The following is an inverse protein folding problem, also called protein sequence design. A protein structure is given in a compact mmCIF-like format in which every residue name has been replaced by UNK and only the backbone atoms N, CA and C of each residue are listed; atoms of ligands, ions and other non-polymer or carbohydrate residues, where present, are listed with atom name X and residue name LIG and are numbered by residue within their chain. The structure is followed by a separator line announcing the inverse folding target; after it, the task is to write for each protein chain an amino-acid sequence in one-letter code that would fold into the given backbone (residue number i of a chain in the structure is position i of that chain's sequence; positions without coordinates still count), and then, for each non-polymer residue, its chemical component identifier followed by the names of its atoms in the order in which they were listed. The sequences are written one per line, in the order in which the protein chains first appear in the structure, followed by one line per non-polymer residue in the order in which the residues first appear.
data_IF_506580988828
#
_entry.id   IF_506580988828
#
_cell.length_a   1.000
_cell.length_b   1.000
_cell.length_c   1.000
_cell.angle_alpha   90.00
_cell.angle_beta   90.00
_cell.angle_gamma   90.00
#
_symmetry.space_group_name_H-M   'P 1'
#
loop_
_entity.id
_entity.type
_entity.pdbx_description
1 polymer ?
#
# COMPACT_ATOMS: atom_id res chain seq x y z
N UNK A 1 -1.55 -40.16 -57.66
CA UNK A 1 -2.94 -39.82 -57.22
C UNK A 1 -3.46 -40.12 -56.10
N UNK A 2 -3.42 -38.99 -55.38
CA UNK A 2 -4.94 -38.61 -55.24
C UNK A 2 -5.28 -39.15 -53.72
N UNK A 3 -5.88 -38.78 -53.01
CA UNK A 3 -6.10 -37.35 -52.37
C UNK A 3 -6.96 -37.65 -51.44
N UNK A 4 -7.29 -37.03 -50.46
CA UNK A 4 -7.90 -36.55 -49.33
C UNK A 4 -8.58 -37.59 -48.18
N UNK A 5 -8.89 -37.53 -47.21
CA UNK A 5 -9.26 -36.17 -46.41
C UNK A 5 -9.61 -37.01 -44.93
N UNK A 6 -9.19 -35.64 -43.56
CA UNK A 6 -9.94 -35.39 -42.93
C UNK A 6 -10.49 -36.54 -41.34
N UNK A 7 -10.20 -36.35 -40.28
CA UNK A 7 -11.08 -35.79 -39.18
C UNK A 7 -10.05 -35.96 -38.12
N UNK A 8 -10.00 -34.67 -37.65
CA UNK A 8 -9.44 -34.43 -36.04
C UNK A 8 -10.87 -34.62 -35.23
N UNK A 9 -10.20 -35.51 -34.27
CA UNK A 9 -11.14 -35.28 -32.76
C UNK A 9 -10.06 -34.75 -31.22
N UNK A 10 -11.59 -34.09 -31.38
CA UNK A 10 -11.37 -33.05 -30.35
C UNK A 10 -10.77 -33.52 -28.55
N UNK A 11 -9.59 -32.55 -28.46
CA UNK A 11 -9.44 -32.40 -26.76
C UNK A 11 -9.36 -31.25 -26.41
N UNK A 12 -10.39 -30.31 -26.03
CA UNK A 12 -10.15 -29.34 -25.26
C UNK A 12 -9.40 -28.76 -24.35
N UNK A 13 -8.15 -27.92 -24.02
CA UNK A 13 -8.44 -27.02 -22.84
C UNK A 13 -7.82 -25.77 -23.10
N UNK A 14 -8.07 -24.64 -22.65
CA UNK A 14 -7.42 -23.40 -22.35
C UNK A 14 -6.68 -22.59 -23.42
N UNK A 15 -7.24 -22.26 -24.43
CA UNK A 15 -7.39 -20.90 -25.39
C UNK A 15 -7.44 -19.84 -25.03
N UNK A 16 -7.03 -18.85 -24.08
CA UNK A 16 -6.89 -17.43 -24.49
C UNK A 16 -8.06 -16.83 -25.09
N UNK A 17 -8.91 -16.32 -24.08
CA UNK A 17 -9.79 -14.75 -24.70
C UNK A 17 -8.89 -13.82 -25.24
N UNK A 18 -9.39 -13.66 -26.31
CA UNK A 18 -9.17 -12.49 -27.08
C UNK A 18 -10.46 -12.12 -26.66
N UNK A 19 -10.65 -11.21 -26.19
CA UNK A 19 -11.66 -10.36 -25.16
C UNK A 19 -12.21 -9.36 -26.40
N UNK A 20 -13.26 -9.81 -27.17
CA UNK A 20 -13.52 -8.84 -27.68
C UNK A 20 -14.04 -7.95 -27.07
N UNK A 21 -14.49 -6.68 -27.37
CA UNK A 21 -15.10 -5.36 -27.18
C UNK A 21 -16.00 -5.28 -27.64
N UNK A 22 -16.84 -5.62 -26.89
CA UNK A 22 -18.46 -5.72 -27.12
C UNK A 22 -19.00 -4.20 -28.01
N UNK A 23 -19.35 -4.12 -28.78
CA UNK A 23 -20.25 -3.25 -29.75
C UNK A 23 -21.37 -2.85 -29.04
N UNK A 24 -22.23 -1.93 -29.57
CA UNK A 24 -22.95 -1.53 -29.45
C UNK A 24 -24.53 -2.71 -29.66
N UNK A 25 -24.47 -3.01 -30.57
CA UNK A 25 -24.92 -4.69 -31.51
C UNK A 25 -25.10 -5.62 -30.38
N UNK A 26 -23.87 -5.96 -29.54
CA UNK A 26 -24.15 -7.09 -28.88
C UNK A 26 -24.92 -7.04 -27.55
N UNK A 27 -25.74 -5.53 -27.19
CA UNK A 27 -26.40 -5.50 -26.51
C UNK A 27 -27.92 -5.64 -26.12
N UNK A 28 -28.36 -6.37 -25.36
CA UNK A 28 -29.86 -6.48 -25.15
C UNK A 28 -30.68 -5.43 -26.00
N UNK A 29 -31.49 -5.29 -26.33
CA UNK A 29 -32.72 -4.23 -26.69
C UNK A 29 -33.07 -3.23 -25.49
N UNK A 30 -33.38 -3.96 -23.98
CA UNK A 30 -33.49 -3.08 -23.04
C UNK A 30 -32.12 -2.66 -22.41
N UNK A 31 -30.96 -3.20 -22.50
CA UNK A 31 -29.76 -2.71 -21.98
C UNK A 31 -29.48 -1.16 -22.78
N UNK A 32 -29.69 -1.30 -24.41
CA UNK A 32 -29.21 -0.30 -24.97
C UNK A 32 -30.34 0.86 -25.01
N UNK A 33 -31.81 0.21 -24.38
CA UNK A 33 -32.52 1.82 -23.74
C UNK A 33 -32.33 2.13 -22.51
N UNK A 34 -31.86 0.99 -21.59
CA UNK A 34 -31.23 1.43 -20.28
C UNK A 34 -29.97 2.69 -20.76
N UNK A 35 -28.77 2.47 -21.14
CA UNK A 35 -27.64 3.48 -22.21
C UNK A 35 -28.15 4.26 -22.53
N UNK A 36 -29.69 4.35 -23.30
CA UNK A 36 -29.62 5.50 -24.17
C UNK A 36 -30.75 6.74 -23.04
N UNK A 37 -31.82 5.63 -22.55
CA UNK A 37 -31.98 6.74 -20.52
C UNK A 37 -31.02 7.47 -19.65
N UNK A 38 -29.62 6.72 -20.02
CA UNK A 38 -29.00 6.86 -19.16
C UNK A 38 -27.67 8.38 -19.53
N UNK A 39 -27.88 8.32 -20.86
CA UNK A 39 -27.08 9.57 -21.59
C UNK A 39 -28.31 10.58 -21.46
N UNK A 40 -29.61 10.50 -21.03
CA UNK A 40 -30.20 11.90 -21.09
C UNK A 40 -30.72 11.91 -19.79
N UNK A 41 -30.12 11.35 -18.33
CA UNK A 41 -30.37 11.41 -17.24
C UNK A 41 -31.91 11.08 -16.37
N UNK A 42 -32.60 10.58 -17.36
CA UNK A 42 -33.69 10.01 -17.00
C UNK A 42 -33.86 8.54 -15.99
N UNK A 43 -33.24 8.48 -15.09
CA UNK A 43 -33.03 7.80 -13.92
C UNK A 43 -34.32 6.77 -13.55
N UNK A 44 -35.43 7.98 -13.16
CA UNK A 44 -36.89 6.70 -12.63
C UNK A 44 -37.50 6.28 -14.26
N UNK A 45 -36.98 6.53 -15.21
CA UNK A 45 -37.38 5.68 -16.09
C UNK A 45 -36.74 4.02 -16.24
N UNK A 46 -35.48 4.27 -16.37
CA UNK A 46 -34.38 3.30 -16.03
C UNK A 46 -34.62 2.31 -14.81
N UNK A 47 -35.40 2.79 -13.77
CA UNK A 47 -35.53 2.40 -12.52
C UNK A 47 -37.04 1.59 -12.43
N UNK A 48 -38.24 2.02 -12.93
CA UNK A 48 -39.26 1.81 -13.59
C UNK A 48 -39.00 0.17 -14.46
N UNK A 49 -38.17 0.42 -15.57
CA UNK A 49 -37.95 -0.65 -16.57
C UNK A 49 -37.34 -1.62 -15.84
N UNK A 50 -36.23 -1.58 -15.30
CA UNK A 50 -35.23 -2.86 -14.56
C UNK A 50 -36.10 -3.46 -13.34
N UNK A 51 -37.12 -2.82 -12.94
CA UNK A 51 -38.54 -3.61 -11.87
C UNK A 51 -39.35 -4.18 -12.52
N UNK A 52 -39.90 -3.84 -14.15
CA UNK A 52 -40.56 -4.68 -14.60
C UNK A 52 -39.96 -6.19 -15.49
N UNK A 53 -38.70 -5.79 -16.53
CA UNK A 53 -38.38 -6.53 -17.13
C UNK A 53 -36.99 -7.30 -16.35
N UNK A 54 -36.42 -7.10 -14.76
CA UNK A 54 -35.21 -7.17 -13.96
C UNK A 54 -34.50 -6.75 -14.62
N UNK A 55 -33.23 -6.95 -12.99
CA UNK A 55 -32.10 -5.94 -12.77
C UNK A 55 -30.73 -6.25 -13.80
N UNK A 56 -30.73 -7.46 -14.85
CA UNK A 56 -30.16 -7.91 -15.77
C UNK A 56 -30.35 -6.46 -17.26
N UNK A 57 -30.66 -6.44 -17.18
CA UNK A 57 -31.16 -4.74 -18.33
C UNK A 57 -30.18 -3.90 -17.68
N UNK A 58 -29.51 -3.69 -16.61
CA UNK A 58 -28.59 -2.99 -16.29
C UNK A 58 -27.02 -3.33 -16.05
N UNK A 59 -27.05 -4.41 -16.83
CA UNK A 59 -25.58 -4.75 -17.03
C UNK A 59 -25.06 -5.10 -18.76
N UNK A 60 -25.75 -3.80 -18.99
CA UNK A 60 -25.09 -3.82 -20.66
C UNK A 60 -23.50 -2.74 -20.22
N UNK A 61 -22.68 -3.30 -20.92
CA UNK A 61 -21.35 -2.36 -21.32
C UNK A 61 -21.18 -2.45 -22.76
N UNK A 62 -20.43 -1.74 -23.50
CA UNK A 62 -19.57 -1.62 -24.75
C UNK A 62 -18.60 -0.51 -24.41
N UNK A 63 -17.81 -0.58 -25.45
CA UNK A 63 -16.46 0.33 -25.65
C UNK A 63 -17.13 1.12 -27.02
N UNK A 64 -17.02 2.35 -27.18
CA UNK A 64 -16.68 3.11 -28.47
C UNK A 64 -16.17 4.16 -28.45
N UNK A 65 -15.50 4.19 -29.98
CA UNK A 65 -14.03 4.83 -30.03
C UNK A 65 -14.35 6.59 -30.20
N UNK A 66 -13.85 7.49 -29.10
CA UNK A 66 -14.05 8.43 -28.93
C UNK A 66 -13.07 9.27 -30.25
N UNK A 67 -12.91 10.77 -30.11
CA UNK A 67 -12.70 11.54 -31.15
C UNK A 67 -11.11 11.48 -31.28
N UNK A 68 -10.51 11.21 -30.21
CA UNK A 68 -8.74 10.66 -30.00
C UNK A 68 -8.79 9.53 -29.78
N UNK A 69 -9.17 8.90 -31.07
CA UNK A 69 -8.84 7.72 -30.50
C UNK A 69 -8.67 6.70 -28.98
N UNK A 70 -9.30 7.41 -28.45
CA UNK A 70 -9.48 6.66 -26.90
C UNK A 70 -10.65 5.89 -26.96
N UNK A 71 -10.61 4.73 -26.40
CA UNK A 71 -11.86 3.38 -26.47
C UNK A 71 -12.65 3.75 -24.98
N UNK A 72 -13.65 4.07 -24.74
CA UNK A 72 -14.15 5.17 -23.79
C UNK A 72 -15.62 3.89 -23.35
N UNK A 73 -14.88 3.23 -22.11
CA UNK A 73 -16.83 1.95 -21.59
C UNK A 73 -17.69 2.92 -20.94
N UNK A 74 -18.99 2.25 -21.93
CA UNK A 74 -20.26 3.42 -21.45
C UNK A 74 -20.75 2.48 -20.88
N UNK A 75 -21.49 2.10 -19.74
CA UNK A 75 -22.47 1.38 -18.66
C UNK A 75 -23.35 2.37 -18.08
N UNK A 76 -24.66 2.24 -17.69
CA UNK A 76 -25.36 2.46 -16.53
C UNK A 76 -24.72 3.26 -15.52
N UNK A 77 -23.69 2.26 -14.81
CA UNK A 77 -22.53 2.76 -13.69
C UNK A 77 -21.62 3.76 -14.18
N UNK A 78 -20.95 3.60 -15.23
CA UNK A 78 -20.02 4.78 -15.86
C UNK A 78 -21.12 5.78 -16.14
N UNK A 79 -22.21 6.13 -16.44
CA UNK A 79 -23.20 7.52 -16.59
C UNK A 79 -23.79 7.45 -15.41
N UNK A 80 -24.05 6.40 -14.35
CA UNK A 80 -24.08 7.36 -12.99
C UNK A 80 -23.51 7.81 -12.18
N UNK A 81 -22.01 7.19 -12.09
CA UNK A 81 -20.81 7.74 -11.68
C UNK A 81 -20.67 9.19 -12.39
N UNK A 82 -20.93 9.30 -13.69
CA UNK A 82 -20.52 10.81 -14.53
C UNK A 82 -21.36 12.05 -13.41
N UNK A 83 -22.61 11.33 -13.22
CA UNK A 83 -23.70 12.69 -13.14
C UNK A 83 -23.77 12.54 -11.41
N UNK A 84 -23.03 11.83 -10.77
CA UNK A 84 -22.98 11.57 -9.18
C UNK A 84 -24.38 10.81 -8.46
N UNK A 85 -24.73 10.26 -9.38
CA UNK A 85 -25.96 9.39 -9.04
C UNK A 85 -25.46 7.91 -7.90
N UNK A 86 -25.55 8.41 -7.02
CA UNK A 86 -25.24 7.64 -6.23
C UNK A 86 -26.21 6.16 -6.09
N UNK A 87 -27.52 6.82 -5.86
CA UNK A 87 -28.83 5.82 -5.93
C UNK A 87 -28.71 4.65 -7.04
N UNK A 88 -28.32 5.30 -8.25
CA UNK A 88 -28.38 4.58 -9.45
C UNK A 88 -27.28 3.61 -9.56
N UNK A 89 -25.88 4.06 -9.10
CA UNK A 89 -24.65 3.34 -8.94
C UNK A 89 -24.80 2.32 -8.34
N UNK A 90 -25.56 2.21 -6.68
CA UNK A 90 -25.97 1.10 -5.98
C UNK A 90 -26.82 0.18 -6.49
N UNK A 91 -27.94 0.94 -7.01
CA UNK A 91 -28.52 -0.26 -7.88
C UNK A 91 -27.85 -0.72 -8.97
N UNK A 92 -27.24 -0.52 -10.12
CA UNK A 92 -26.75 -1.25 -11.34
C UNK A 92 -25.60 -2.23 -10.35
N UNK A 93 -24.88 -1.73 -9.01
CA UNK A 93 -24.20 -2.88 -8.25
C UNK A 93 -24.68 -3.84 -7.42
N UNK A 94 -26.10 -3.16 -7.19
CA UNK A 94 -27.16 -4.49 -6.36
C UNK A 94 -27.49 -5.58 -7.73
N UNK A 95 -27.32 -5.38 -8.75
CA UNK A 95 -28.11 -6.21 -9.97
C UNK A 95 -27.05 -7.02 -10.09
N UNK A 96 -25.62 -7.08 -9.43
CA UNK A 96 -24.77 -7.67 -10.06
C UNK A 96 -23.71 -7.25 -11.14
N UNK A 97 -23.68 -6.63 -11.46
CA UNK A 97 -22.66 -5.78 -12.44
C UNK A 97 -21.21 -6.16 -12.09
N UNK A 98 -20.63 -6.44 -12.82
CA UNK A 98 -19.44 -6.84 -12.71
C UNK A 98 -18.29 -6.98 -13.61
N UNK A 99 -18.71 -5.73 -15.01
CA UNK A 99 -17.50 -5.69 -15.84
C UNK A 99 -16.47 -4.44 -15.16
N UNK A 100 -14.86 -5.15 -15.06
CA UNK A 100 -14.16 -4.53 -14.41
C UNK A 100 -13.68 -3.38 -15.09
N UNK A 101 -13.57 -3.20 -16.37
CA UNK A 101 -13.42 -1.70 -16.67
C UNK A 101 -14.33 -0.77 -16.63
N UNK A 102 -15.46 -1.22 -16.67
CA UNK A 102 -16.93 -0.19 -17.09
C UNK A 102 -16.40 0.07 -15.33
N UNK A 103 -16.06 -0.75 -13.86
CA UNK A 103 -15.79 -0.03 -12.55
C UNK A 103 -15.01 0.78 -12.82
N UNK A 104 -13.89 0.56 -13.00
CA UNK A 104 -12.75 0.94 -13.11
C UNK A 104 -13.03 2.33 -13.94
N UNK A 105 -13.52 2.34 -15.02
CA UNK A 105 -13.67 3.75 -15.68
C UNK A 105 -14.93 4.46 -14.57
N UNK A 106 -16.31 4.03 -13.77
CA UNK A 106 -16.60 4.89 -12.71
C UNK A 106 -16.09 5.33 -11.89
N UNK A 107 -15.23 4.65 -11.23
CA UNK A 107 -13.80 4.82 -10.11
C UNK A 107 -13.22 5.91 -10.58
N UNK A 108 -12.70 6.35 -11.91
CA UNK A 108 -11.84 7.20 -12.56
C UNK A 108 -12.80 8.51 -12.45
N UNK A 109 -13.73 8.78 -13.15
CA UNK A 109 -14.73 9.68 -13.61
C UNK A 109 -15.39 10.12 -12.22
N UNK A 110 -15.70 9.42 -11.10
CA UNK A 110 -15.98 9.70 -9.95
C UNK A 110 -14.80 10.61 -8.68
N UNK A 111 -13.92 10.07 -9.62
CA UNK A 111 -12.70 10.77 -8.46
C UNK A 111 -12.19 11.71 -9.15
N UNK A 112 -12.70 12.41 -10.51
CA UNK A 112 -12.50 13.44 -11.58
C UNK A 112 -13.06 14.91 -10.86
N UNK A 113 -14.50 14.19 -10.57
CA UNK A 113 -15.90 15.01 -10.39
C UNK A 113 -15.83 15.38 -9.05
N UNK A 114 -15.28 14.57 -7.97
CA UNK A 114 -15.70 15.18 -6.72
C UNK A 114 -14.28 14.83 -5.75
N UNK A 115 -14.16 15.38 -4.41
CA UNK A 115 -13.18 14.73 -3.48
C UNK A 115 -14.08 14.05 -2.95
N UNK A 116 -15.32 13.84 -2.84
CA UNK A 116 -15.90 12.57 -2.13
C UNK A 116 -15.89 11.50 -2.55
N UNK A 117 -15.70 10.48 -1.65
CA UNK A 117 -14.94 9.22 -2.21
C UNK A 117 -16.27 8.03 -2.15
N UNK A 118 -17.67 8.54 -1.72
CA UNK A 118 -18.73 7.29 -1.44
C UNK A 118 -18.86 6.46 -2.39
N UNK A 119 -18.70 7.26 -4.20
CA UNK A 119 -19.05 6.02 -5.15
C UNK A 119 -17.77 5.39 -5.60
N UNK A 120 -16.64 5.92 -4.98
CA UNK A 120 -14.75 4.94 -5.11
C UNK A 120 -15.17 4.06 -3.78
N UNK A 121 -16.02 4.28 -2.80
CA UNK A 121 -15.68 3.19 -1.72
C UNK A 121 -16.82 2.00 -2.47
N UNK A 122 -18.02 2.54 -3.05
CA UNK A 122 -19.25 1.54 -2.94
C UNK A 122 -18.57 0.86 -4.05
N UNK A 123 -17.90 0.95 -5.10
CA UNK A 123 -17.05 0.36 -6.15
C UNK A 123 -16.17 -0.58 -5.68
N UNK A 124 -15.17 -0.17 -4.81
CA UNK A 124 -13.83 -1.28 -4.21
C UNK A 124 -15.25 -2.07 -3.38
N UNK A 125 -16.13 -1.58 -2.29
CA UNK A 125 -16.91 -2.67 -1.77
C UNK A 125 -17.73 -3.88 -2.55
N UNK A 126 -18.13 -3.70 -3.91
CA UNK A 126 -18.14 -4.25 -4.79
C UNK A 126 -17.35 -4.97 -6.11
N UNK A 127 -16.09 -4.90 -5.05
CA UNK A 127 -15.19 -5.91 -6.41
C UNK A 127 -13.73 -5.24 -7.17
N UNK A 128 -14.21 -3.95 -7.37
CA UNK A 128 -13.23 -3.41 -7.77
C UNK A 128 -11.75 -3.58 -7.80
N UNK A 129 -11.26 -4.15 -8.26
CA UNK A 129 -9.57 -4.04 -8.05
C UNK A 129 -8.84 -2.94 -8.08
N UNK A 130 -7.96 -2.23 -7.12
CA UNK A 130 -7.56 -0.81 -7.40
C UNK A 130 -6.34 -0.67 -7.80
N UNK A 131 -6.16 -2.15 -8.00
CA UNK A 131 -4.70 -2.45 -8.95
C UNK A 131 -4.79 -2.61 -9.88
N UNK A 132 -5.70 -2.31 -10.69
CA UNK A 132 -5.66 -2.39 -12.52
C UNK A 132 -4.98 -1.79 -12.92
N UNK A 133 -4.45 -2.38 -14.22
CA UNK A 133 -3.50 -1.57 -14.95
C UNK A 133 -4.20 -1.87 -16.16
N UNK A 134 -4.98 -0.63 -16.75
CA UNK A 134 -5.43 -0.96 -18.05
C UNK A 134 -4.65 -0.60 -19.46
N UNK A 135 -3.19 -0.68 -18.83
CA UNK A 135 -2.44 -0.97 -20.43
C UNK A 135 -2.21 -1.92 -20.40
N UNK A 136 -2.21 -3.03 -19.36
CA UNK A 136 -2.13 -4.50 -19.89
C UNK A 136 -3.21 -4.83 -20.32
N UNK A 137 -4.94 -4.29 -19.62
CA UNK A 137 -5.79 -4.92 -20.18
C UNK A 137 -6.01 -4.16 -22.22
N UNK A 138 -5.16 -3.58 -22.74
CA UNK A 138 -4.72 -2.86 -23.87
C UNK A 138 -6.22 -1.87 -23.97
N UNK A 139 -6.65 -0.98 -22.68
CA UNK A 139 -8.08 -0.05 -23.42
C UNK A 139 -7.67 1.10 -22.99
N UNK A 140 -6.98 1.62 -22.16
CA UNK A 140 -7.14 2.89 -21.90
C UNK A 140 -5.36 2.83 -22.58
N UNK A 141 -5.09 4.00 -23.15
CA UNK A 141 -3.49 4.43 -23.54
C UNK A 141 -2.96 5.25 -22.27
N UNK A 142 -4.21 5.81 -21.46
CA UNK A 142 -3.81 6.45 -20.11
C UNK A 142 -3.34 5.58 -19.05
N UNK A 143 -2.04 5.60 -18.47
CA UNK A 143 -1.19 4.98 -17.54
C UNK A 143 -1.88 5.71 -16.09
N UNK A 144 -2.60 5.28 -15.17
CA UNK A 144 -2.76 5.93 -14.19
C UNK A 144 -3.35 4.56 -13.20
N UNK A 145 -2.53 4.43 -12.27
CA UNK A 145 -3.11 3.65 -11.19
C UNK A 145 -4.44 4.29 -10.54
N UNK A 146 -5.74 4.24 -9.63
CA UNK A 146 -6.25 5.08 -9.24
C UNK A 146 -5.28 6.11 -8.34
N UNK A 147 -4.51 4.82 -7.42
CA UNK A 147 -3.98 5.56 -6.37
C UNK A 147 -2.74 6.73 -6.37
N UNK A 148 -2.27 6.63 -7.50
CA UNK A 148 -1.19 7.83 -8.17
C UNK A 148 -2.56 9.25 -8.97
N UNK A 149 -3.63 8.53 -9.18
CA UNK A 149 -4.55 10.04 -9.46
C UNK A 149 -4.81 10.35 -8.76
N UNK A 150 -4.86 9.89 -7.02
CA UNK A 150 -5.45 10.27 -6.10
C UNK A 150 -4.34 11.35 -5.01
N UNK A 151 -3.20 10.74 -5.54
CA UNK A 151 -1.95 11.62 -5.30
C UNK A 151 -1.83 12.58 -6.14
N UNK A 152 -2.07 12.57 -7.18
CA UNK A 152 -2.32 13.64 -8.01
C UNK A 152 -3.01 15.07 -7.66
N UNK A 153 -4.51 14.76 -7.15
CA UNK A 153 -5.11 15.71 -6.82
C UNK A 153 -5.60 16.07 -5.64
N UNK A 154 -4.17 15.54 -4.86
CA UNK A 154 -4.25 15.56 -3.52
C UNK A 154 -5.59 15.26 -2.53
N UNK A 155 -5.63 14.13 -3.11
CA UNK A 155 -7.56 14.10 -2.29
C UNK A 155 -7.15 12.59 -1.45
N UNK A 156 -6.84 12.94 -0.21
CA UNK A 156 -6.71 12.29 0.97
C UNK A 156 -7.91 11.25 0.96
N UNK A 157 -9.11 11.39 1.11
CA UNK A 157 -9.59 10.59 1.45
C UNK A 157 -10.03 9.51 0.49
N UNK A 158 -10.10 9.76 -0.85
CA UNK A 158 -10.02 8.94 -1.64
C UNK A 158 -8.36 7.80 -2.17
N UNK A 159 -7.39 8.10 -1.38
CA UNK A 159 -5.88 7.82 -0.76
C UNK A 159 -6.31 6.90 0.08
N UNK A 160 -7.08 7.18 1.10
CA UNK A 160 -7.49 6.27 2.06
C UNK A 160 -8.50 4.96 1.45
N UNK A 161 -8.83 5.53 1.24
CA UNK A 161 -10.17 4.31 0.81
C UNK A 161 -9.27 3.36 -0.14
N UNK A 162 -8.83 3.76 -1.02
CA UNK A 162 -8.13 3.04 -2.03
C UNK A 162 -7.36 2.03 -1.23
N UNK A 163 -6.63 2.59 -0.19
CA UNK A 163 -4.98 1.49 0.18
C UNK A 163 -6.06 0.55 1.36
N UNK A 164 -7.29 1.18 2.13
CA UNK A 164 -7.89 0.70 2.96
C UNK A 164 -8.36 -0.84 2.44
N UNK A 165 -8.33 -0.60 1.08
CA UNK A 165 -9.29 -1.95 0.23
C UNK A 165 -8.12 -2.44 -0.64
N UNK A 166 -6.29 -2.69 -0.08
CA UNK A 166 -5.49 -2.97 -0.53
C UNK A 166 -4.79 -2.91 -1.86
N UNK A 167 -4.80 -1.31 -2.45
CA UNK A 167 -3.58 -0.91 -3.53
C UNK A 167 -2.68 -0.59 -3.05
N UNK A 168 -1.80 -0.83 -3.67
CA UNK A 168 -0.88 -1.35 -3.82
C UNK A 168 0.21 0.41 -3.62
N UNK A 169 0.67 0.67 -2.82
CA UNK A 169 0.93 1.72 -2.54
C UNK A 169 2.08 2.08 -3.18
N UNK A 170 3.30 0.95 -3.49
CA UNK A 170 4.62 0.93 -4.61
C UNK A 170 4.43 0.70 -5.99
N UNK A 171 3.07 0.41 -5.89
CA UNK A 171 2.75 0.16 -8.01
C UNK A 171 2.98 1.56 -8.57
N UNK A 172 4.29 1.17 -9.23
CA UNK A 172 4.89 2.41 -10.55
C UNK A 172 3.78 2.08 -11.63
N UNK A 173 3.50 3.77 -12.20
CA UNK A 173 3.16 3.55 -13.50
C UNK A 173 4.22 4.37 -14.36
N UNK A 174 4.11 4.42 -16.02
CA UNK A 174 4.56 5.13 -16.68
C UNK A 174 3.48 6.06 -17.58
N UNK A 175 3.94 7.52 -16.95
CA UNK A 175 3.44 8.60 -17.75
C UNK A 175 3.19 8.39 -19.05
N UNK A 176 2.47 9.31 -20.15
CA UNK A 176 2.59 9.40 -21.61
C UNK A 176 3.70 9.86 -21.76
N UNK A 177 4.67 10.52 -20.84
CA UNK A 177 5.88 11.49 -21.34
C UNK A 177 6.80 10.25 -20.69
N UNK A 178 6.74 9.09 -20.77
CA UNK A 178 7.67 8.23 -20.18
C UNK A 178 8.42 8.21 -19.17
N UNK A 179 7.85 9.06 -17.96
CA UNK A 179 8.40 9.49 -16.79
C UNK A 179 7.48 8.21 -15.85
N UNK A 180 8.24 7.60 -14.96
CA UNK A 180 8.12 6.27 -13.69
C UNK A 180 7.18 7.82 -12.63
N UNK A 181 6.18 7.36 -12.78
CA UNK A 181 5.07 7.96 -11.37
C UNK A 181 4.64 7.22 -10.46
N UNK A 182 5.12 7.19 -8.98
CA UNK A 182 4.67 6.45 -8.02
C UNK A 182 3.97 7.20 -6.83
N UNK A 183 3.38 6.63 -6.08
CA UNK A 183 2.14 7.46 -5.35
C UNK A 183 2.71 8.19 -4.71
N UNK A 184 3.99 7.81 -3.84
CA UNK A 184 5.52 8.27 -2.91
C UNK A 184 5.74 9.84 -3.81
N UNK A 185 6.56 9.39 -5.13
CA UNK A 185 6.82 10.75 -5.73
C UNK A 185 5.79 11.85 -6.72
N UNK A 186 4.57 11.59 -6.84
CA UNK A 186 3.54 12.21 -6.99
C UNK A 186 3.17 13.29 -5.87
N UNK A 187 3.24 12.69 -4.55
CA UNK A 187 3.14 13.57 -3.03
C UNK A 187 3.65 14.53 -3.25
N UNK A 188 5.37 14.85 -3.82
CA UNK A 188 6.45 15.65 -3.52
C UNK A 188 5.86 16.89 -5.00
N UNK A 189 5.68 16.36 -6.37
CA UNK A 189 5.55 16.87 -7.25
C UNK A 189 4.34 17.91 -6.88
N UNK A 190 3.21 17.35 -6.14
CA UNK A 190 2.33 18.27 -5.94
C UNK A 190 2.19 18.82 -3.97
N UNK A 191 3.08 18.68 -3.96
CA UNK A 191 3.42 19.28 -2.21
C UNK A 191 2.32 18.35 -1.49
N UNK A 192 1.99 17.31 -1.17
CA UNK A 192 1.09 16.89 -0.75
C UNK A 192 1.46 16.25 0.46
N UNK A 193 1.49 16.91 1.51
CA UNK A 193 2.64 16.55 2.89
C UNK A 193 1.88 15.42 3.60
N UNK A 194 0.44 15.78 4.13
CA UNK A 194 -0.64 14.59 4.51
C UNK A 194 -0.59 13.49 3.51
N UNK A 195 -0.07 13.40 2.46
CA UNK A 195 -0.67 12.22 1.61
C UNK A 195 0.72 11.35 1.29
N UNK A 196 2.01 12.60 1.39
CA UNK A 196 3.30 11.75 1.34
C UNK A 196 3.30 11.04 2.76
N UNK A 197 3.22 11.89 4.39
CA UNK A 197 2.99 10.69 5.69
C UNK A 197 1.77 9.31 5.12
N UNK A 198 1.27 9.98 4.74
CA UNK A 198 -0.04 8.55 4.58
C UNK A 198 0.99 7.22 3.52
N UNK A 199 1.24 7.56 2.76
CA UNK A 199 2.09 6.54 1.41
C UNK A 199 3.01 5.55 2.66
N UNK A 200 3.93 6.93 2.88
CA UNK A 200 5.17 6.37 3.75
C UNK A 200 4.42 5.47 4.99
N UNK A 201 3.53 5.70 5.48
CA UNK A 201 3.18 5.18 7.12
C UNK A 201 2.41 3.60 6.38
N UNK A 202 1.71 4.26 5.18
CA UNK A 202 1.06 2.46 4.57
C UNK A 202 2.06 1.68 3.97
N UNK A 203 3.32 2.04 4.31
CA UNK A 203 4.69 1.18 3.78
C UNK A 203 5.19 1.20 2.20
N UNK A 204 5.12 2.46 1.91
CA UNK A 204 5.82 3.13 0.74
C UNK A 204 7.38 2.86 0.66
N UNK A 205 7.80 2.61 -0.13
CA UNK A 205 9.52 2.60 0.55
C UNK A 205 10.14 2.99 -0.58
N UNK A 206 10.93 4.27 -0.30
CA UNK A 206 11.66 5.17 -0.94
C UNK A 206 12.78 4.62 -2.15
N UNK A 207 13.09 5.00 -3.18
CA UNK A 207 13.58 4.17 -4.02
C UNK A 207 15.29 4.89 -4.27
N UNK A 208 15.72 4.59 -5.18
CA UNK A 208 17.31 5.52 -5.77
C UNK A 208 16.83 6.60 -6.34
N UNK A 209 15.66 6.64 -7.36
CA UNK A 209 15.34 7.69 -8.01
C UNK A 209 13.99 9.19 -7.20
N UNK A 210 13.51 7.87 -6.29
CA UNK A 210 12.71 8.96 -4.91
C UNK A 210 13.63 10.01 -4.29
N UNK A 211 14.94 9.38 -3.81
CA UNK A 211 15.75 9.99 -3.16
C UNK A 211 16.65 11.46 -4.46
N UNK A 212 16.54 11.33 -4.78
CA UNK A 212 17.20 11.94 -6.09
C UNK A 212 16.15 12.70 -6.33
N UNK A 213 14.79 12.45 -6.96
CA UNK A 213 13.84 13.72 -7.04
C UNK A 213 13.76 14.51 -6.01
N UNK A 214 13.70 13.85 -4.81
CA UNK A 214 13.41 14.88 -3.33
C UNK A 214 14.36 15.98 -3.03
N UNK A 215 15.46 15.40 -3.30
CA UNK A 215 16.48 16.30 -2.67
C UNK A 215 16.39 17.54 -4.25
N UNK A 216 16.34 17.11 -5.76
CA UNK A 216 16.01 18.08 -6.96
C UNK A 216 14.71 18.77 -6.38
N UNK A 217 13.41 18.12 -5.99
CA UNK A 217 12.55 19.12 -5.76
C UNK A 217 12.74 20.17 -4.26
N UNK A 218 12.75 19.26 -3.56
CA UNK A 218 13.06 20.12 -1.97
C UNK A 218 14.01 21.60 -1.67
N UNK A 219 15.25 21.35 -2.73
CA UNK A 219 16.03 22.31 -2.89
C UNK A 219 15.90 23.29 -3.99
N UNK A 220 14.80 23.15 -5.10
CA UNK A 220 14.38 24.07 -5.77
C UNK A 220 13.14 25.03 -4.89
N UNK A 221 12.75 24.16 -3.88
CA UNK A 221 11.68 24.78 -3.50
C UNK A 221 12.34 25.53 -2.21
N UNK A 222 13.63 25.09 -1.68
CA UNK A 222 13.76 26.24 -0.68
C UNK A 222 14.81 27.59 -1.59
N UNK A 223 15.03 27.18 -2.77
CA UNK A 223 15.40 28.71 -3.41
C UNK A 223 14.35 29.47 -3.93
N UNK A 224 13.11 29.07 -3.62
CA UNK A 224 12.00 30.15 -4.19
C UNK A 224 11.53 29.50 -5.67
N UNK A 225 11.89 28.86 -6.27
CA UNK A 225 12.25 28.49 -7.73
C UNK A 225 11.24 27.07 -8.13
N UNK A 226 10.46 26.72 -7.07
CA UNK A 226 8.97 25.57 -6.96
C UNK A 226 7.83 26.37 -7.48
N UNK A 227 7.02 26.12 -8.17
CA UNK A 227 5.40 26.46 -8.05
C UNK A 227 4.71 26.40 -7.37
N UNK A 228 5.09 25.07 -6.76
CA UNK A 228 4.05 24.23 -6.20
C UNK A 228 4.18 24.23 -4.22
N UNK A 229 5.91 24.31 -3.96
CA UNK A 229 5.84 23.71 -2.81
C UNK A 229 6.91 25.07 -2.20
N UNK A 230 6.18 25.41 -1.25
CA UNK A 230 7.05 26.47 -0.48
C UNK A 230 8.44 25.79 0.20
N UNK A 231 9.31 26.54 0.38
CA UNK A 231 10.44 26.66 1.20
C UNK A 231 9.63 25.43 2.58
N UNK A 232 8.80 25.66 3.23
CA UNK A 232 8.90 25.26 4.93
C UNK A 232 7.93 23.60 4.55
N UNK A 233 7.12 23.98 3.83
CA UNK A 233 6.42 22.51 3.21
C UNK A 233 7.16 21.51 2.85
N UNK A 234 8.22 22.21 1.76
CA UNK A 234 9.72 21.22 0.77
C UNK A 234 10.38 20.85 2.03
N UNK A 235 10.75 21.54 3.39
CA UNK A 235 11.92 20.87 4.64
C UNK A 235 10.95 19.91 5.70
N UNK A 236 9.76 20.47 5.77
CA UNK A 236 8.44 19.12 6.18
C UNK A 236 8.22 18.23 5.65
N UNK A 237 8.40 17.84 4.21
CA UNK A 237 8.03 16.85 3.46
C UNK A 237 9.58 15.72 3.31
N UNK A 238 10.29 16.57 2.99
CA UNK A 238 11.97 16.18 3.06
C UNK A 238 12.14 15.34 5.02
N UNK A 239 11.77 16.16 5.57
CA UNK A 239 12.37 15.73 6.83
C UNK A 239 10.86 14.17 7.05
N UNK A 240 9.60 14.47 6.57
CA UNK A 240 9.24 13.25 6.81
C UNK A 240 9.46 11.85 6.37
N UNK A 241 9.85 12.60 4.68
CA UNK A 241 10.49 11.28 3.86
C UNK A 241 11.33 10.72 4.74
N UNK A 242 12.47 11.42 5.80
CA UNK A 242 13.77 10.42 6.08
C UNK A 242 13.46 10.04 6.86
N UNK A 243 12.64 10.27 7.64
CA UNK A 243 12.21 9.58 9.31
C UNK A 243 11.24 8.54 9.02
N UNK A 244 9.73 8.64 7.97
CA UNK A 244 9.29 7.61 7.82
C UNK A 244 9.26 6.78 6.77
N UNK A 245 10.35 7.05 5.43
CA UNK A 245 10.76 6.04 4.65
C UNK A 245 11.78 5.42 4.46
N UNK A 246 12.55 5.87 5.21
CA UNK A 246 14.15 5.58 6.00
C UNK A 246 15.02 4.96 4.53
N UNK A 247 14.91 5.80 3.78
CA UNK A 247 16.02 5.10 2.61
C UNK A 247 17.07 4.91 2.88
N UNK A 248 17.68 4.14 1.83
CA UNK A 248 19.45 3.30 2.29
C UNK A 248 20.30 4.86 2.85
N UNK A 249 20.92 4.68 3.32
CA UNK A 249 21.81 6.00 3.56
C UNK A 249 23.24 6.31 3.04
N UNK A 250 23.61 5.23 2.25
CA UNK A 250 24.73 5.14 1.07
C UNK A 250 23.74 5.80 -0.30
N UNK A 251 22.60 5.96 -0.71
CA UNK A 251 21.72 6.23 -1.91
C UNK A 251 21.62 7.84 -1.09
N UNK A 252 21.15 7.91 0.02
CA UNK A 252 20.91 9.24 0.63
C UNK A 252 22.33 10.07 0.65
N UNK A 253 23.79 10.04 1.21
CA UNK A 253 25.11 10.09 1.03
C UNK A 253 24.91 10.62 -0.42
N UNK A 254 25.34 9.89 -1.16
CA UNK A 254 25.09 9.84 -2.56
C UNK A 254 24.69 11.10 -3.73
N UNK A 255 23.56 10.37 -2.92
CA UNK A 255 22.61 11.59 -4.13
C UNK A 255 22.80 13.10 -3.59
N UNK A 256 23.28 13.41 -1.89
CA UNK A 256 23.75 14.83 -1.11
C UNK A 256 24.83 15.26 -2.03
N UNK A 257 26.21 14.14 -1.73
CA UNK A 257 27.29 14.58 -2.60
C UNK A 257 26.82 14.74 -3.82
N UNK A 258 26.16 15.02 -4.83
CA UNK A 258 26.26 15.23 -6.12
C UNK A 258 25.43 16.43 -6.15
N UNK A 259 25.17 17.71 -5.08
CA UNK A 259 24.69 18.91 -5.51
C UNK A 259 25.43 19.32 -4.60
N UNK A 260 25.88 20.61 -5.22
CA UNK A 260 27.11 21.56 -4.85
C UNK A 260 26.47 22.30 -3.52
N UNK A 261 27.11 22.37 -2.95
CA UNK A 261 27.37 22.60 -1.53
C UNK A 261 26.60 24.41 -1.62
N UNK A 262 26.59 25.59 -2.79
CA UNK A 262 26.11 26.75 -2.80
C UNK A 262 24.31 26.25 -3.13
N UNK A 263 24.16 25.30 -3.62
CA UNK A 263 22.58 25.38 -4.07
C UNK A 263 21.41 24.51 -3.10
N UNK A 264 22.65 23.67 -1.69
CA UNK A 264 22.07 22.75 -0.37
C UNK A 264 21.70 23.91 0.58
N UNK A 265 20.54 23.80 1.21
CA UNK A 265 19.97 24.80 1.98
C UNK A 265 20.13 24.27 3.02
N UNK A 266 20.31 25.07 4.05
CA UNK A 266 21.15 25.36 5.62
C UNK A 266 20.60 23.71 6.42
N UNK A 267 18.70 23.87 6.30
CA UNK A 267 18.16 22.93 7.06
C UNK A 267 18.34 21.74 6.81
N UNK A 268 18.00 21.25 5.26
CA UNK A 268 17.96 20.33 4.32
C UNK A 268 19.35 19.48 4.49
N UNK A 269 20.59 20.40 4.44
CA UNK A 269 22.06 20.04 4.86
C UNK A 269 22.07 19.40 6.11
N UNK A 270 21.45 20.17 7.44
CA UNK A 270 21.70 19.66 8.51
C UNK A 270 20.41 18.05 8.97
N UNK A 271 19.23 18.14 8.69
CA UNK A 271 18.74 16.95 8.82
C UNK A 271 19.28 16.10 7.61
N UNK A 272 19.99 15.84 6.90
CA UNK A 272 20.66 14.95 5.70
C UNK A 272 21.75 14.53 7.01
N UNK A 273 22.51 15.28 7.44
CA UNK A 273 23.76 14.87 8.32
C UNK A 273 23.48 14.40 9.46
N UNK A 274 22.55 14.60 10.43
CA UNK A 274 21.59 14.21 11.57
C UNK A 274 21.14 12.68 10.88
N UNK A 275 20.34 12.65 9.75
CA UNK A 275 19.98 11.40 9.52
C UNK A 275 21.36 10.46 8.89
N UNK A 276 22.07 10.68 8.13
CA UNK A 276 23.68 9.61 7.80
C UNK A 276 24.30 9.36 9.36
N UNK A 277 23.84 10.38 10.12
CA UNK A 277 24.71 10.24 11.38
C UNK A 277 23.67 8.95 12.70
N UNK A 278 22.59 8.72 11.88
CA UNK A 278 22.27 7.76 12.85
C UNK A 278 21.53 8.78 13.70
N UNK A 279 21.41 10.33 14.01
CA UNK A 279 20.66 11.10 15.05
C UNK A 279 19.07 11.82 14.48
N UNK A 280 18.99 11.73 15.62
CA UNK A 280 17.55 12.32 15.21
C UNK A 280 17.75 13.98 15.07
N UNK A 281 16.53 14.35 14.15
CA UNK A 281 16.48 15.54 13.35
C UNK A 281 15.03 16.29 13.53
N UNK A 282 13.95 15.31 13.68
CA UNK A 282 12.95 15.94 13.50
C UNK A 282 11.95 14.90 15.35
N UNK A 283 10.83 15.43 15.82
CA UNK A 283 9.97 14.65 16.48
C UNK A 283 9.43 13.41 16.37
N UNK A 284 9.74 12.72 17.03
CA UNK A 284 9.39 11.13 16.41
C UNK A 284 7.97 10.84 15.99
N UNK A 285 7.10 11.65 16.62
CA UNK A 285 6.10 11.83 16.54
C UNK A 285 4.84 12.34 15.60
N UNK A 286 5.85 13.40 15.23
CA UNK A 286 4.70 14.62 14.44
C UNK A 286 5.86 15.33 13.40
N UNK A 287 6.95 14.53 13.36
CA UNK A 287 7.85 15.08 12.66
C UNK A 287 8.81 17.14 12.90
N UNK A 288 8.13 17.24 13.68
CA UNK A 288 8.10 18.87 14.09
C UNK A 288 9.68 19.02 14.07
N UNK A 289 10.38 19.57 13.74
CA UNK A 289 11.88 20.64 13.71
C UNK A 289 12.65 20.58 14.68
N UNK A 290 11.32 21.36 15.33
CA UNK A 290 11.58 22.39 16.95
C UNK A 290 10.60 22.11 17.61
N UNK A 291 10.75 22.66 19.08
CA UNK A 291 9.85 22.08 20.66
C UNK A 291 8.93 23.27 20.16
N UNK A 292 7.83 23.51 20.89
CA UNK A 292 6.35 24.65 20.53
C UNK A 292 7.53 25.34 21.17
N UNK A 293 8.15 25.61 22.61
CA UNK A 293 8.77 26.76 23.36
C UNK A 293 10.11 26.93 23.41
N UNK A 294 10.99 26.11 22.00
CA UNK A 294 12.13 25.87 22.50
C UNK A 294 12.89 25.80 20.77
N UNK A 295 14.00 26.51 20.57
CA UNK A 295 14.45 26.18 19.05
C UNK A 295 15.26 24.55 19.05
N UNK A 296 15.36 24.08 20.20
CA UNK A 296 15.73 22.49 20.04
C UNK A 296 15.03 21.37 20.83
N UNK A 297 14.77 20.34 20.17
CA UNK A 297 14.01 19.29 20.53
C UNK A 297 14.56 18.38 21.72
N UNK A 298 13.79 17.90 22.57
CA UNK A 298 13.65 17.11 23.52
C UNK A 298 14.15 15.91 23.59
N UNK A 299 15.42 15.45 23.79
CA UNK A 299 16.28 14.72 23.47
C UNK A 299 16.19 13.46 24.35
N UNK A 300 15.72 11.91 24.06
CA UNK A 300 15.79 11.60 25.23
C UNK A 300 16.94 11.17 25.42
N UNK A 301 17.45 10.67 26.67
CA UNK A 301 18.99 10.09 27.41
C UNK A 301 19.35 9.03 26.75
N UNK A 302 19.28 8.36 25.68
CA UNK A 302 19.21 7.19 24.82
C UNK A 302 19.66 8.16 23.40
N UNK A 303 19.48 9.02 23.21
CA UNK A 303 19.63 10.31 22.02
C UNK A 303 19.42 9.28 21.14
N UNK A 304 18.53 8.49 20.56
CA UNK A 304 18.61 7.82 19.69
C UNK A 304 16.66 8.54 19.11
N UNK A 305 16.02 9.13 20.01
CA UNK A 305 14.53 9.49 19.25
C UNK A 305 14.90 10.99 20.26
N UNK A 306 14.03 12.06 19.85
CA UNK A 306 13.66 13.48 20.10
C UNK A 306 12.38 13.83 20.04
N UNK A 307 11.54 14.52 20.68
CA UNK A 307 10.13 14.75 20.95
C UNK A 307 9.95 16.69 20.80
N UNK A 308 9.40 17.34 20.08
CA UNK A 308 8.90 18.67 20.22
C UNK A 308 8.24 18.92 21.82
N UNK A 309 7.40 17.99 22.41
CA UNK A 309 7.14 18.31 23.40
C UNK A 309 6.78 17.27 24.82
N UNK A 310 6.41 17.04 25.29
CA UNK A 310 5.95 15.79 26.51
C UNK A 310 5.02 14.82 26.61
N UNK A 311 3.92 15.79 25.40
CA UNK A 311 2.39 14.84 25.25
C UNK A 311 3.53 13.88 23.75
N UNK A 312 4.16 14.56 23.09
CA UNK A 312 4.60 13.31 21.98
C UNK A 312 5.56 12.71 22.42
N UNK A 313 6.37 12.63 23.47
CA UNK A 313 6.91 11.85 23.96
C UNK A 313 6.11 10.42 24.56
N UNK A 314 5.25 10.88 25.73
CA UNK A 314 4.40 10.14 26.17
C UNK A 314 3.55 8.95 25.30
N UNK A 315 3.00 10.04 24.19
CA UNK A 315 2.33 9.03 23.05
C UNK A 315 3.65 8.15 22.43
N UNK A 316 4.71 8.23 22.01
CA UNK A 316 5.63 7.00 21.70
C UNK A 316 5.92 6.05 22.89
N UNK A 317 6.25 6.72 23.84
CA UNK A 317 6.69 5.72 24.94
C UNK A 317 6.15 4.57 25.67
N UNK A 318 5.27 4.06 25.39
CA UNK A 318 5.09 2.91 25.25
C UNK A 318 5.75 1.59 24.94
N UNK A 319 6.00 2.16 23.75
CA UNK A 319 6.63 1.16 22.50
C UNK A 319 8.47 0.99 22.39
N UNK A 320 8.56 3.09 23.15
CA UNK A 320 10.04 3.29 22.88
C UNK A 320 10.58 2.52 24.14
N UNK A 321 9.98 2.53 25.55
CA UNK A 321 10.59 2.01 26.77
C UNK A 321 11.16 0.58 26.57
N UNK A 322 10.90 -0.18 25.83
CA UNK A 322 11.21 -1.38 25.58
C UNK A 322 12.28 -1.64 24.52
N UNK A 323 12.72 -0.58 24.09
CA UNK A 323 13.86 -0.28 23.49
C UNK A 323 14.79 0.78 23.79
N UNK A 324 14.36 1.11 24.57
CA UNK A 324 15.00 2.75 25.39
C UNK A 324 16.43 1.68 26.54
N UNK A 325 17.37 1.85 26.18
CA UNK A 325 18.72 1.05 26.90
C UNK A 325 18.73 1.66 27.83
N UNK A 326 19.16 3.47 28.43
CA UNK A 326 19.23 4.67 29.42
C UNK A 326 20.18 5.33 28.86
N UNK A 327 21.36 5.87 29.82
CA UNK A 327 21.74 5.33 31.01
C UNK A 327 21.32 5.02 32.06
N UNK A 328 21.13 4.18 33.23
CA UNK A 328 20.14 3.87 33.88
C UNK A 328 20.28 3.64 35.32
N UNK A 329 19.50 5.57 35.46
CA UNK A 329 18.59 5.83 36.29
C UNK A 329 18.46 7.39 36.22
N UNK A 330 17.86 8.00 34.83
CA UNK A 330 18.67 7.36 33.84
C UNK A 330 17.54 6.50 33.17
N UNK A 331 17.43 5.66 33.69
CA UNK A 331 16.76 4.11 32.98
C UNK A 331 15.45 4.35 32.13
N UNK A 332 15.26 5.76 31.43
CA UNK A 332 14.08 5.91 30.78
C UNK A 332 13.06 4.98 30.83
N UNK A 333 12.21 4.50 32.46
CA UNK A 333 12.68 5.26 33.68
C UNK A 333 13.44 3.96 34.40
N UNK A 334 14.38 4.42 35.55
CA UNK A 334 15.27 4.90 36.34
C UNK A 334 14.45 4.67 37.70
N UNK A 335 14.66 3.53 37.65
CA UNK A 335 14.18 2.44 39.15
C UNK A 335 12.43 2.16 38.84
N UNK A 336 11.90 2.34 37.28
CA UNK A 336 10.80 1.32 37.22
C UNK A 336 10.77 0.04 36.83
N UNK A 337 11.79 -0.18 36.25
CA UNK A 337 12.42 -1.62 36.16
C UNK A 337 12.42 -2.18 37.79
N UNK A 338 13.22 -1.13 38.31
CA UNK A 338 13.88 -1.99 40.00
C UNK A 338 12.41 -2.11 41.30
N UNK A 339 10.99 -0.78 40.99
CA UNK A 339 9.80 -1.29 41.71
C UNK A 339 9.20 -2.50 41.35
N UNK A 340 8.88 -2.92 40.15
CA UNK A 340 8.46 -4.04 39.63
C UNK A 340 8.46 -4.91 39.98
N UNK A 341 10.26 -5.37 40.40
CA UNK A 341 10.91 -6.51 41.36
C UNK A 341 10.65 -6.55 42.64
N UNK A 342 10.23 -5.41 43.00
CA UNK A 342 10.12 -4.90 44.69
C UNK A 342 8.82 -5.57 45.28
N UNK A 343 7.47 -5.22 44.78
CA UNK A 343 6.34 -5.23 44.70
C UNK A 343 5.55 -6.68 44.37
N UNK A 344 6.38 -7.59 43.79
CA UNK A 344 6.25 -9.40 44.15
C UNK A 344 6.98 -9.50 44.96
N UNK A 345 7.72 -9.06 45.20
CA UNK A 345 8.31 -9.39 46.91
C UNK A 345 8.15 -9.01 48.16
N UNK A 346 7.10 -8.76 48.92
CA UNK A 346 6.37 -8.30 49.59
C UNK A 346 4.77 -8.64 49.82
N UNK A 347 4.76 -9.87 50.35
CA UNK A 347 3.09 -9.94 50.07
C UNK A 347 2.83 -11.52 50.64
N UNK A 348 3.64 -12.38 51.30
CA UNK A 348 3.40 -13.48 51.94
C UNK A 348 4.09 -13.77 52.99
N UNK A 349 3.12 -13.26 54.26
CA UNK A 349 4.46 -13.47 55.52
C UNK A 349 4.21 -14.64 55.88
N UNK A 350 5.63 -14.81 56.74
CA UNK A 350 6.23 -16.37 57.60
C UNK A 350 4.41 -16.72 58.07
N UNK A 351 4.74 -17.80 58.59
CA UNK A 351 4.72 -18.88 59.78
C UNK A 351 5.33 -19.99 60.01
N UNK A 352 6.03 -19.92 61.10
CA UNK A 352 7.05 -21.09 61.69
C UNK A 352 5.57 -22.36 62.00
N UNK A 353 6.57 -23.03 62.86
CA UNK A 353 6.35 -24.20 63.90
C UNK A 353 6.38 -25.50 62.56
N UNK A 354 6.68 -26.95 62.71
CA UNK A 354 7.30 -27.52 63.34
C UNK A 354 7.51 -29.27 63.23
N UNK A 355 8.61 -30.17 63.65
CA UNK A 355 8.61 -31.64 63.65
C UNK A 355 8.21 -32.11 63.34
N UNK A 356 9.32 -33.08 62.39
CA UNK A 356 8.67 -34.68 62.28
C UNK A 356 8.82 -35.29 61.68
N UNK A 357 9.52 -36.25 61.34
CA UNK A 357 9.64 -37.68 61.03
C UNK A 357 9.35 -38.62 59.86
N UNK A 358 10.55 -39.62 59.80
CA UNK A 358 9.88 -40.96 59.49
C UNK A 358 9.78 -41.17 57.25
N UNK A 359 11.15 -41.33 56.73
CA UNK A 359 11.19 -42.61 56.25
C UNK A 359 9.85 -43.80 55.72
N UNK A 360 10.33 -44.40 54.68
CA UNK A 360 10.12 -45.61 54.17
C UNK A 360 9.32 -46.14 53.49
N UNK A 361 9.12 -46.11 51.79
CA UNK A 361 7.91 -47.25 51.29
C UNK A 361 8.26 -47.00 49.78
N UNK A 362 9.59 -48.00 49.17
CA UNK A 362 9.24 -48.68 47.66
C UNK A 362 8.25 -49.04 46.84
N UNK A 363 7.70 -48.97 45.46
CA UNK A 363 7.19 -49.70 44.79
C UNK A 363 6.38 -49.75 43.98
N UNK A 364 6.17 -49.91 42.48
CA UNK A 364 7.07 -50.24 41.43
C UNK A 364 6.04 -50.33 40.25
N UNK A 365 6.50 -50.18 38.76
CA UNK A 365 5.68 -50.65 37.91
C UNK A 365 6.02 -49.75 36.58
N UNK A 366 7.41 -49.76 35.63
CA UNK A 366 6.96 -50.57 34.51
C UNK A 366 5.96 -50.35 33.95
N UNK A 367 6.15 -50.05 32.48
CA UNK A 367 6.74 -51.16 31.25
C UNK A 367 6.95 -50.21 29.96
N UNK A 368 8.00 -50.56 29.63
CA UNK A 368 8.86 -50.08 28.58
C UNK A 368 8.15 -50.92 27.08
N UNK A 369 8.62 -50.71 26.13
CA UNK A 369 8.80 -51.47 24.88
C UNK A 369 7.29 -51.26 23.60
N UNK A 370 7.50 -50.75 22.47
CA UNK A 370 8.91 -50.80 21.92
C UNK A 370 9.39 -52.12 20.18
N UNK A 371 9.34 -51.46 18.89
CA UNK A 371 9.58 -51.89 18.02
C UNK A 371 9.39 -52.87 17.15
N UNK A 372 9.50 -52.78 16.02
CA UNK A 372 10.36 -53.76 15.07
C UNK A 372 9.89 -53.95 13.44
N UNK A 373 10.27 -54.20 12.18
CA UNK A 373 11.48 -54.60 12.24
C UNK A 373 12.04 -54.16 10.59
N UNK A 374 13.17 -54.37 10.44
CA UNK A 374 14.28 -55.45 10.34
C UNK A 374 13.23 -56.66 9.24
N UNK A 375 13.99 -57.44 8.15
CA UNK A 375 15.80 -57.92 7.79
C UNK A 375 15.62 -58.17 6.52
N UNK A 376 16.17 -57.97 5.83
CA UNK A 376 17.40 -59.04 4.69
C UNK A 376 17.27 -60.00 3.63
N UNK A 377 17.82 -60.71 2.88
CA UNK A 377 19.27 -60.85 2.01
C UNK A 377 19.16 -60.90 1.04
N UNK A 378 20.64 -60.63 0.68
CA UNK A 378 21.60 -61.12 -0.81
C UNK A 378 21.24 -61.81 -2.38
N UNK A 379 21.97 -61.32 -3.28
CA UNK A 379 22.31 -61.59 -4.52
C UNK A 379 24.19 -60.98 -5.03
N UNK A 380 24.46 -62.20 -5.93
CA UNK A 380 25.73 -61.65 -6.03
C UNK A 380 26.11 -61.69 -7.70
N UNK A 381 27.40 -61.05 -7.99
CA UNK A 381 28.62 -60.89 -9.51
C UNK A 381 28.12 -59.75 -10.63
N UNK A 382 29.92 -58.98 -10.86
CA UNK A 382 29.65 -58.79 -12.44
C UNK A 382 31.16 -58.01 -11.72
N UNK A 383 31.73 -58.20 -12.67
CA UNK A 383 33.27 -57.51 -13.22
C UNK A 383 33.28 -56.13 -13.83
N UNK A 384 34.97 -55.92 -14.31
CA UNK A 384 35.51 -55.02 -14.61
C UNK A 384 35.14 -53.65 -15.17
N UNK A 385 35.95 -52.85 -15.14
CA UNK A 385 37.43 -52.57 -15.20
C UNK A 385 37.98 -51.08 -16.08
N UNK A 386 39.31 -51.03 -15.29
CA UNK A 386 40.21 -50.28 -16.33
C UNK A 386 39.83 -49.27 -16.44
N UNK A 387 40.51 -47.66 -16.51
CA UNK A 387 42.02 -47.08 -16.21
C UNK A 387 42.26 -46.09 -16.90
N UNK A 388 43.32 -45.31 -16.06
CA UNK A 388 44.15 -44.12 -16.02
C UNK A 388 44.17 -43.58 -17.97
N UNK A 389 44.62 -42.07 -18.02
CA UNK A 389 45.34 -41.41 -18.15
C UNK A 389 45.34 -39.79 -19.09
N UNK A 390 46.00 -38.97 -18.23
CA UNK A 390 47.73 -39.16 -18.06
C UNK A 390 48.11 -38.16 -17.72
#
# INVERSE_FOLDING_TARGET
MEAQSEVQSSHNSSETTNLRVRGWDDLTDGQQLCLNWAREQDWDRIKGYAKEHGPEVLLGAFAEECIDEEWEVFSVLSLASQYGNVEMVKLTLEAGFNNNESMYTAAMISMNISDNSIILRMLLEHGLDPNMDLRVEGLLRKSSNLLVLAAERRHIDQAIALLDHGANVNKEVVSMHGHVLSPLNCTFIDGAHDLCRLVLTRGAIPTTNDVYLVFCICLKACKGKNPRLSRDVAIKMFATFLHLGKPDSDVVRDKFNLNHPSYCDPTITNITKHYLQGRPFCCFICEALTAKERDKLLMCPCRNVAYCSRECQLKHWREHRLQCAGPLNERGESEAMVKKRSKTGKGMKGGGADVGGADVGVAEGAVATGKNGATGKNGKKGKKGRGKKK
#
